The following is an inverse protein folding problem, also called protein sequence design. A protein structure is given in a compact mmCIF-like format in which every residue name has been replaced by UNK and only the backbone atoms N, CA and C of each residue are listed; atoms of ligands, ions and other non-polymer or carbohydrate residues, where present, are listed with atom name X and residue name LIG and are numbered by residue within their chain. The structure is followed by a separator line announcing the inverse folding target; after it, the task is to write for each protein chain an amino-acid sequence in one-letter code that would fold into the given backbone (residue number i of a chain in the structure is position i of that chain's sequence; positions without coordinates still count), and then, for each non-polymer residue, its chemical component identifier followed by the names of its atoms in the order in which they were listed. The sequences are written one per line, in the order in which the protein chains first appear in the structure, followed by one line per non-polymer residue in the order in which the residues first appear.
data_IF_720156190859
#
_entry.id   IF_720156190859
#
_cell.length_a   1.000
_cell.length_b   1.000
_cell.length_c   1.000
_cell.angle_alpha   90.00
_cell.angle_beta   90.00
_cell.angle_gamma   90.00
#
_symmetry.space_group_name_H-M   'P 1'
#
loop_
_entity.id
_entity.type
_entity.pdbx_description
1 polymer ?
#
# COMPACT_ATOMS: atom_id res chain seq x y z
N UNK A 1 13.61 5.82 4.13
CA UNK A 1 13.41 4.88 2.51
C UNK A 1 12.33 6.27 1.75
N UNK A 2 12.70 6.50 1.23
CA UNK A 2 11.88 7.92 0.26
C UNK A 2 10.80 7.68 -0.56
N UNK A 3 10.90 6.36 -1.36
CA UNK A 3 9.49 5.93 -2.09
C UNK A 3 7.86 5.66 -1.17
N UNK A 4 8.47 5.06 -0.18
CA UNK A 4 7.50 5.21 1.49
C UNK A 4 6.72 6.43 1.39
N UNK A 5 7.47 7.43 1.16
CA UNK A 5 7.32 8.97 1.72
C UNK A 5 5.88 9.51 0.09
N UNK A 6 6.54 8.93 -1.10
CA UNK A 6 5.87 9.48 -2.42
C UNK A 6 4.22 8.21 -2.10
N UNK A 7 4.25 6.92 -1.66
CA UNK A 7 3.48 6.51 -1.68
C UNK A 7 2.03 7.07 -0.17
N UNK A 8 2.78 7.36 0.65
CA UNK A 8 1.98 7.57 1.74
C UNK A 8 2.07 9.57 1.57
N UNK A 9 2.20 9.85 0.85
CA UNK A 9 2.41 11.58 0.42
C UNK A 9 0.97 11.73 0.02
N UNK A 10 0.59 13.13 0.70
CA UNK A 10 -0.57 14.08 -0.14
C UNK A 10 -0.67 13.76 -1.34
N UNK A 11 -1.61 13.64 -2.18
CA UNK A 11 -1.15 14.29 -3.69
C UNK A 11 -2.54 13.35 -4.76
N UNK A 12 -1.90 13.31 -5.64
CA UNK A 12 -2.52 12.21 -6.71
C UNK A 12 -2.98 10.77 -6.14
N UNK A 13 -4.05 10.36 -6.92
CA UNK A 13 -4.72 8.55 -6.96
C UNK A 13 -3.11 7.81 -6.19
N UNK A 14 -3.08 6.90 -5.43
CA UNK A 14 -2.32 6.42 -5.38
C UNK A 14 -1.69 5.65 -6.84
N UNK A 15 -2.62 5.01 -7.34
CA UNK A 15 -2.36 4.51 -8.91
C UNK A 15 -1.03 5.58 -9.72
N UNK A 16 -1.21 6.85 -9.56
CA UNK A 16 -0.39 7.64 -10.12
C UNK A 16 0.68 7.91 -9.65
N UNK A 17 0.73 7.92 -7.91
CA UNK A 17 1.96 7.83 -7.35
C UNK A 17 3.34 6.34 -7.34
N UNK A 18 2.30 5.59 -7.41
CA UNK A 18 2.88 4.61 -7.53
C UNK A 18 3.27 4.25 -8.69
N UNK A 19 2.81 4.44 -9.86
CA UNK A 19 3.48 4.50 -11.52
C UNK A 19 4.72 5.24 -11.67
N UNK A 20 4.93 6.48 -11.55
CA UNK A 20 6.05 7.26 -11.23
C UNK A 20 7.25 5.87 -10.60
N UNK A 21 6.89 5.40 -9.55
CA UNK A 21 8.01 4.74 -8.75
C UNK A 21 7.97 3.85 -9.52
N UNK A 22 7.37 2.85 -10.37
CA UNK A 22 7.35 2.08 -10.94
C UNK A 22 8.27 2.56 -12.24
N UNK A 23 7.84 3.59 -12.98
CA UNK A 23 8.77 4.09 -13.84
C UNK A 23 10.24 4.09 -13.47
N UNK A 24 10.40 4.95 -12.71
CA UNK A 24 11.91 5.03 -11.90
C UNK A 24 12.62 3.89 -11.88
N UNK A 25 11.80 2.99 -11.08
CA UNK A 25 12.50 1.48 -10.74
C UNK A 25 12.77 0.82 -11.78
N UNK A 26 12.00 0.88 -13.30
CA UNK A 26 12.03 -0.10 -14.50
C UNK A 26 13.55 0.83 -14.84
N UNK A 27 14.18 2.30 -14.73
CA UNK A 27 14.71 3.45 -15.17
C UNK A 27 16.17 3.03 -14.81
N UNK A 28 15.89 3.07 -13.29
CA UNK A 28 17.26 3.04 -12.05
C UNK A 28 17.75 1.06 -12.38
N UNK A 29 17.14 0.77 -13.36
CA UNK A 29 17.95 -0.92 -13.37
C UNK A 29 17.11 -2.04 -12.10
N UNK A 30 15.94 -1.58 -11.98
CA UNK A 30 15.46 -2.40 -10.83
C UNK A 30 15.83 -2.79 -9.42
N UNK A 31 16.59 -1.90 -8.87
CA UNK A 31 17.34 -1.71 -7.86
C UNK A 31 16.54 -1.75 -6.31
N UNK A 32 16.86 -2.85 -5.30
CA UNK A 32 15.86 -3.23 -4.09
C UNK A 32 15.75 -1.12 -2.94
N UNK A 33 16.69 -0.77 -3.64
CA UNK A 33 16.37 0.98 -3.12
C UNK A 33 15.13 1.42 -3.49
N UNK A 34 14.79 1.40 -4.65
CA UNK A 34 13.39 2.00 -5.00
C UNK A 34 11.93 0.85 -4.06
N UNK A 35 12.55 0.06 -3.49
CA UNK A 35 11.30 -0.92 -3.08
C UNK A 35 10.24 -0.25 -1.88
N UNK A 36 9.11 -0.47 -2.13
CA UNK A 36 8.53 -0.09 -0.63
C UNK A 36 8.00 -0.91 0.46
N UNK A 37 7.97 -0.34 1.53
CA UNK A 37 7.87 -1.56 2.87
C UNK A 37 6.60 -0.77 3.67
N UNK A 38 6.20 -1.74 4.70
CA UNK A 38 5.27 -1.39 5.16
C UNK A 38 4.08 -0.69 5.39
N UNK A 39 3.08 0.29 5.92
CA UNK A 39 2.52 0.85 5.28
C UNK A 39 1.82 0.70 3.96
N UNK A 40 3.13 1.86 3.38
CA UNK A 40 3.43 1.55 1.78
C UNK A 40 3.09 0.72 0.93
N UNK A 41 4.15 -0.23 1.45
CA UNK A 41 3.82 -1.71 0.60
C UNK A 41 2.34 -2.16 0.93
N UNK A 42 1.83 -2.11 1.92
CA UNK A 42 0.34 -2.82 2.92
C UNK A 42 -0.74 -1.82 1.11
N UNK A 43 -0.41 -0.90 1.39
CA UNK A 43 -1.32 -0.02 0.70
C UNK A 43 -1.33 0.10 -0.73
N UNK A 44 0.11 -0.53 -1.49
CA UNK A 44 0.22 -0.77 -2.76
C UNK A 44 -0.43 -2.40 -3.28
N UNK A 45 -0.29 -3.18 -2.03
CA UNK A 45 -0.29 -4.68 -2.63
C UNK A 45 -1.84 -4.97 -2.26
N UNK A 46 -2.64 -4.43 -1.26
CA UNK A 46 -3.86 -4.53 -1.21
C UNK A 46 -4.93 -3.71 -1.62
N UNK A 47 -4.41 -2.54 -2.89
CA UNK A 47 -4.88 -1.81 -4.39
C UNK A 47 -4.32 -2.67 -5.25
N UNK A 48 -3.40 -3.11 -5.33
CA UNK A 48 -3.06 -4.02 -6.92
C UNK A 48 -3.79 -5.37 -6.64
N UNK A 49 -3.94 -5.96 -5.46
CA UNK A 49 -4.65 -7.02 -5.34
C UNK A 49 -6.12 -7.26 -6.30
N UNK A 50 -6.92 -6.21 -5.81
CA UNK A 50 -8.27 -5.65 -6.21
C UNK A 50 -8.21 -4.93 -7.74
N UNK A 51 -7.39 -5.27 -8.53
CA UNK A 51 -7.12 -4.43 -9.77
C UNK A 51 -6.27 -5.53 -10.82
N UNK A 52 -6.12 -6.57 -9.94
CA UNK A 52 -4.65 -7.24 -10.69
C UNK A 52 -4.82 -7.47 -12.14
N UNK A 53 -6.12 -7.66 -13.10
CA UNK A 53 -6.21 -7.35 -14.22
C UNK A 53 -6.00 -6.15 -15.03
N UNK A 54 -6.29 -5.10 -14.37
CA UNK A 54 -5.53 -3.95 -15.25
C UNK A 54 -4.29 -3.22 -15.70
N UNK A 55 -3.35 -4.16 -15.02
CA UNK A 55 -2.24 -3.80 -14.77
C UNK A 55 -1.40 -4.48 -15.62
N UNK A 56 0.12 -3.54 -16.49
CA UNK A 56 1.37 -4.53 -16.76
C UNK A 56 1.90 -4.83 -16.35
N UNK A 57 3.36 -5.45 -17.28
CA UNK A 57 3.96 -6.42 -16.54
C UNK A 57 4.82 -5.57 -15.79
N UNK A 58 4.84 -4.46 -16.04
CA UNK A 58 5.98 -3.26 -14.90
C UNK A 58 5.29 -3.36 -13.65
N UNK A 59 4.16 -3.53 -13.30
CA UNK A 59 3.77 -3.03 -12.24
C UNK A 59 3.88 -4.62 -11.32
N UNK A 60 3.66 -5.29 -12.34
CA UNK A 60 3.57 -6.99 -12.11
C UNK A 60 4.65 -6.92 -11.38
N UNK A 61 5.72 -6.57 -11.94
CA UNK A 61 7.16 -7.29 -11.45
C UNK A 61 7.52 -6.21 -10.15
N UNK A 62 7.24 -5.17 -10.43
CA UNK A 62 7.47 -3.90 -9.21
C UNK A 62 6.45 -4.46 -7.98
N UNK A 63 5.89 -4.77 -7.92
CA UNK A 63 4.34 -5.91 -6.65
C UNK A 63 5.32 -7.01 -6.66
N UNK A 64 5.45 -7.62 -7.15
CA UNK A 64 6.62 -8.90 -6.63
C UNK A 64 7.94 -8.61 -6.39
N UNK A 65 8.38 -7.66 -6.83
CA UNK A 65 10.08 -7.46 -6.27
C UNK A 65 9.57 -6.95 -5.06
N UNK A 66 8.84 -6.55 -4.50
CA UNK A 66 8.17 -5.70 -3.07
C UNK A 66 7.98 -6.31 -1.85
N UNK A 67 7.03 -7.49 -2.85
CA UNK A 67 6.51 -8.27 -1.95
C UNK A 67 7.84 -9.70 -1.57
N UNK A 68 8.83 -9.76 -2.43
CA UNK A 68 9.88 -10.72 -2.02
C UNK A 68 10.62 -10.19 -0.87
N UNK A 69 10.58 -8.73 -0.95
CA UNK A 69 11.95 -7.73 -0.71
C UNK A 69 11.67 -8.00 0.49
N UNK A 70 10.56 -8.03 1.68
CA UNK A 70 9.44 -7.81 2.73
C UNK A 70 9.46 -9.43 3.03
N UNK A 71 10.16 -10.00 2.38
CA UNK A 71 10.33 -11.63 3.03
C UNK A 71 9.13 -12.36 2.36
N UNK A 72 8.47 -12.05 1.55
CA UNK A 72 7.57 -12.82 0.63
C UNK A 72 6.30 -13.29 1.45
N UNK A 73 5.85 -14.32 1.40
CA UNK A 73 4.64 -14.82 2.33
C UNK A 73 5.18 -14.39 3.86
N UNK A 74 6.39 -14.66 4.40
CA UNK A 74 6.13 -14.85 5.52
C UNK A 74 6.19 -13.12 6.23
N UNK A 75 6.58 -12.48 5.60
CA UNK A 75 6.85 -10.69 5.39
C UNK A 75 5.54 -10.15 5.30
N UNK A 76 4.57 -11.05 4.75
CA UNK A 76 3.42 -10.49 4.38
C UNK A 76 2.41 -10.77 5.66
N UNK A 77 2.33 -11.88 6.29
CA UNK A 77 1.48 -12.75 7.31
C UNK A 77 2.19 -12.08 8.20
N UNK A 78 3.34 -11.68 8.75
CA UNK A 78 3.81 -11.11 9.93
C UNK A 78 3.36 -9.14 9.65
N UNK A 79 3.10 -8.73 8.68
CA UNK A 79 2.94 -7.62 8.61
C UNK A 79 1.39 -7.18 8.59
N UNK A 80 0.34 -8.72 8.45
CA UNK A 80 -0.61 -8.49 8.65
C UNK A 80 -1.35 -8.63 9.87
N UNK A 81 -0.17 -9.15 10.80
CA UNK A 81 -0.29 -9.60 12.63
C UNK A 81 -0.13 -7.81 12.98
N UNK A 82 0.48 -7.20 12.26
CA UNK A 82 0.58 -5.66 13.34
C UNK A 82 -0.60 -4.57 13.31
N UNK A 83 -0.49 -3.98 14.49
CA UNK A 83 -1.41 -3.45 14.62
C UNK A 83 -1.61 -1.49 14.19
N UNK A 84 -2.84 -1.33 13.66
CA UNK A 84 -2.64 0.10 13.49
C UNK A 84 -4.29 0.65 14.46
N UNK A 85 -4.30 1.98 14.56
CA UNK A 85 -4.98 2.49 15.44
C UNK A 85 -5.80 3.08 14.55
N UNK A 86 -7.32 2.80 15.07
CA UNK A 86 -8.54 3.66 13.86
C UNK A 86 -8.59 5.07 13.71
N UNK A 87 -8.73 6.10 13.40
CA UNK A 87 -8.93 7.41 13.18
C UNK A 87 -9.73 7.75 14.05
N UNK A 88 -11.08 7.42 13.55
CA UNK A 88 -12.49 7.02 14.44
C UNK A 88 -12.55 7.14 16.01
N UNK A 89 -12.54 5.58 15.95
CA UNK A 89 -12.79 5.65 17.58
C UNK A 89 -11.37 5.40 18.44
N UNK A 90 -9.76 5.49 17.87
CA UNK A 90 -8.58 5.27 18.36
C UNK A 90 -8.98 4.04 18.90
N UNK A 91 -9.59 3.21 18.82
CA UNK A 91 -9.16 1.48 19.00
C UNK A 91 -7.67 1.23 18.07
N UNK A 92 -7.48 -0.03 18.68
CA UNK A 92 -6.50 -0.88 17.78
C UNK A 92 -6.49 -1.90 17.55
N UNK A 93 -6.73 -2.11 16.03
CA UNK A 93 -7.00 -3.20 15.49
C UNK A 93 -5.42 -3.93 14.66
N UNK A 94 -5.97 -5.22 13.99
CA UNK A 94 -4.81 -5.97 13.82
C UNK A 94 -4.85 -5.09 11.76
N UNK A 95 -3.68 -5.16 10.81
CA UNK A 95 -3.92 -4.77 9.77
C UNK A 95 -4.93 -6.01 8.59
N UNK A 96 -5.12 -6.78 9.46
CA UNK A 96 -6.07 -7.78 8.42
C UNK A 96 -7.60 -7.82 8.79
N UNK A 97 -7.71 -6.77 9.98
CA UNK A 97 -8.89 -6.32 10.03
C UNK A 97 -9.07 -4.51 9.96
N UNK A 98 -8.63 -4.24 9.36
CA UNK A 98 -8.65 -2.56 9.35
C UNK A 98 -8.53 -1.92 7.95
N UNK A 99 -9.23 -1.49 7.27
CA UNK A 99 -9.18 -0.51 6.19
C UNK A 99 -8.35 0.50 6.07
N UNK A 100 -7.51 0.79 4.67
CA UNK A 100 -7.04 1.87 4.49
C UNK A 100 -7.59 2.55 3.61
N UNK A 101 -7.57 4.08 3.97
CA UNK A 101 -7.95 4.95 2.52
C UNK A 101 -6.71 5.04 1.87
N UNK A 102 -6.84 4.91 0.44
CA UNK A 102 -5.62 5.42 -0.68
C UNK A 102 -5.37 6.58 -0.62
N UNK A 103 -6.52 6.99 -0.64
CA UNK A 103 -6.16 9.03 -0.54
C UNK A 103 -5.56 9.93 0.39
N UNK A 104 -6.24 9.69 1.93
CA UNK A 104 -5.80 10.33 2.70
C UNK A 104 -4.56 9.55 3.69
N UNK A 105 -4.29 7.76 3.25
CA UNK A 105 -3.85 7.27 4.20
C UNK A 105 -4.10 6.81 5.60
N UNK A 106 -5.27 6.97 5.90
CA UNK A 106 -5.59 6.82 7.42
C UNK A 106 -6.73 5.73 7.55
N UNK A 107 -5.99 4.74 8.46
CA UNK A 107 -6.36 3.90 8.93
C UNK A 107 -7.90 3.98 9.70
N UNK A 108 -8.73 2.81 8.79
CA UNK A 108 -10.30 2.76 9.69
C UNK A 108 -10.72 1.98 9.65
N UNK A 109 -11.21 1.56 10.90
CA UNK A 109 -12.53 0.27 11.35
C UNK A 109 -13.67 0.16 10.71
N UNK A 110 -14.10 -0.95 10.55
CA UNK A 110 -15.26 -1.39 10.03
C UNK A 110 -17.13 -0.81 10.47
N UNK A 111 -16.15 -0.26 11.58
CA UNK A 111 -17.97 0.32 12.71
C UNK A 111 -17.58 1.51 12.47
N UNK A 112 -16.53 2.74 12.01
CA UNK A 112 -16.33 4.08 12.37
C UNK A 112 -16.92 4.03 10.49
N UNK A 113 -16.89 3.33 9.41
CA UNK A 113 -17.02 3.07 7.71
C UNK A 113 -16.49 3.75 7.34
N UNK A 114 -16.67 4.08 6.35
CA UNK A 114 -15.83 4.57 4.67
C UNK A 114 -15.88 5.98 5.04
N UNK A 115 -14.08 6.04 4.48
CA UNK A 115 -14.14 7.76 4.39
C UNK A 115 -14.89 8.32 3.27
N UNK A 116 -15.82 8.92 3.53
CA UNK A 116 -17.22 9.60 2.15
C UNK A 116 -16.64 9.95 1.38
N UNK A 117 -15.77 11.02 2.23
CA UNK A 117 -14.79 12.30 1.10
C UNK A 117 -13.25 11.71 0.66
N UNK A 118 -12.63 10.41 0.34
CA UNK A 118 -11.87 10.09 0.13
C UNK A 118 -11.57 9.02 -1.06
N UNK A 119 -10.62 9.06 -2.21
CA UNK A 119 -10.21 8.31 -3.25
C UNK A 119 -10.47 7.07 -3.34
N UNK A 120 -10.82 6.08 -2.20
CA UNK A 120 -10.75 4.63 -1.84
C UNK A 120 -10.49 4.45 -0.90
N UNK A 121 -11.07 3.10 -0.61
CA UNK A 121 -10.51 2.14 0.34
C UNK A 121 -9.87 0.83 0.27
N UNK A 122 -9.17 0.88 0.68
CA UNK A 122 -8.74 -0.47 0.58
C UNK A 122 -8.57 -1.40 2.16
N UNK A 123 -9.44 -2.68 1.91
CA UNK A 123 -9.53 -3.70 2.94
C UNK A 123 -8.75 -5.08 2.86
#
# INVERSE_FOLDING_TARGET
MRNNRVVLGPGPPLEERVGVLVEEWIRDGRGSDHLVTGKAFFALYSWYGRRWAEHDIGWSEYVAASYDFIGGRSGWEAMLRERAECEGCRDTYRLENIGLCTGCMRYTCYACGAHEACAGEVV
#
